data_IF_451481271885
#
_entry.id   IF_451481271885
#
_cell.length_a   1.000
_cell.length_b   1.000
_cell.length_c   1.000
_cell.angle_alpha   90.00
_cell.angle_beta   90.00
_cell.angle_gamma   90.00
#
_symmetry.space_group_name_H-M   'P 1'
#
loop_
_entity.id
_entity.type
_entity.pdbx_description
1 polymer ?
#
# COMPACT_ATOMS: atom_id res chain seq x y z
N UNK A 1 4.92 -18.76 7.13
CA UNK A 1 4.28 -18.24 6.22
C UNK A 1 3.95 -17.20 5.97
N UNK A 2 4.65 -16.52 4.52
CA UNK A 2 4.39 -14.67 4.23
C UNK A 2 2.94 -14.37 4.78
N UNK A 3 2.22 -15.22 3.88
CA UNK A 3 0.77 -14.65 4.15
C UNK A 3 -0.14 -15.06 5.88
N UNK A 4 0.80 -15.89 6.63
CA UNK A 4 -0.01 -15.38 8.03
C UNK A 4 0.54 -14.27 8.67
N UNK A 5 1.83 -14.25 8.02
CA UNK A 5 2.17 -12.32 8.66
C UNK A 5 1.19 -11.25 7.90
N UNK A 6 1.18 -11.21 6.75
CA UNK A 6 0.19 -10.28 5.96
C UNK A 6 -1.41 -10.27 6.76
N UNK A 7 -1.93 -11.35 6.88
CA UNK A 7 -3.39 -12.38 7.05
C UNK A 7 -3.85 -11.65 6.36
N UNK A 8 -3.46 -11.84 5.00
CA UNK A 8 -4.46 -12.25 3.47
C UNK A 8 -3.67 -12.73 2.58
N UNK A 9 -3.81 -13.76 1.91
CA UNK A 9 -3.36 -13.75 0.68
C UNK A 9 -3.10 -12.87 -0.58
N UNK A 10 -2.02 -13.37 -1.33
CA UNK A 10 -1.45 -12.13 -2.34
C UNK A 10 -2.43 -11.77 -2.69
N UNK A 11 -3.43 -12.86 -3.34
CA UNK A 11 -4.36 -12.41 -4.78
C UNK A 11 -4.92 -10.94 -4.19
N UNK A 12 -5.56 -11.44 -2.81
CA UNK A 12 -6.58 -9.91 -2.55
C UNK A 12 -5.56 -8.56 -2.34
N UNK A 13 -4.62 -8.97 -1.88
CA UNK A 13 -3.79 -7.53 -1.58
C UNK A 13 -3.23 -7.12 -3.43
N UNK A 14 -2.69 -7.94 -4.17
CA UNK A 14 -2.53 -7.23 -5.13
C UNK A 14 -4.10 -6.59 -6.18
N UNK A 15 -5.15 -7.85 -5.95
CA UNK A 15 -6.49 -6.82 -6.18
C UNK A 15 -6.61 -5.75 -5.59
N UNK A 16 -6.46 -5.52 -4.40
CA UNK A 16 -6.72 -4.14 -3.79
C UNK A 16 -5.83 -2.90 -4.04
N UNK A 17 -4.29 -3.64 -4.38
CA UNK A 17 -3.23 -2.46 -4.85
C UNK A 17 -3.38 -2.08 -6.07
N UNK A 18 -4.15 -3.24 -6.90
CA UNK A 18 -4.66 -2.88 -8.22
C UNK A 18 -5.38 -1.53 -8.73
N UNK A 19 -6.83 -1.98 -7.26
CA UNK A 19 -7.79 -1.04 -7.04
C UNK A 19 -7.36 0.29 -6.76
N UNK A 20 -6.60 0.59 -5.97
CA UNK A 20 -6.06 1.65 -5.21
C UNK A 20 -4.85 3.02 -6.25
N UNK A 21 -4.51 1.49 -6.98
CA UNK A 21 -3.95 2.41 -7.91
C UNK A 21 -4.49 3.14 -9.14
N UNK A 22 -5.61 2.10 -9.32
CA UNK A 22 -6.49 2.86 -10.77
C UNK A 22 -7.70 3.68 -10.34
N UNK A 23 -7.47 4.34 -8.58
CA UNK A 23 -8.22 4.39 -7.78
C UNK A 23 -9.99 4.26 -8.04
N UNK A 24 -10.32 3.07 -8.49
CA UNK A 24 -11.56 1.99 -8.71
C UNK A 24 -12.22 2.37 -7.11
N UNK A 25 -12.98 2.81 -7.22
CA UNK A 25 -13.91 2.76 -5.75
C UNK A 25 -14.77 2.03 -5.76
N UNK A 26 -15.40 1.11 -6.56
CA UNK A 26 -16.11 0.05 -6.29
C UNK A 26 -15.48 -0.94 -6.56
N UNK A 27 -14.54 -1.36 -6.60
CA UNK A 27 -13.40 -2.54 -6.76
C UNK A 27 -13.03 -2.26 -4.90
N UNK A 28 -12.40 -0.97 -4.49
CA UNK A 28 -12.48 -1.17 -3.15
C UNK A 28 -13.67 -1.10 -1.72
N UNK A 29 -14.53 -0.85 -2.61
CA UNK A 29 -15.91 -0.60 -1.74
C UNK A 29 -16.47 -2.27 -1.49
N UNK A 30 -16.04 -3.56 -2.55
CA UNK A 30 -16.18 -4.90 -2.66
C UNK A 30 -14.87 -5.83 -1.64
N UNK A 31 -14.03 -4.46 -1.54
CA UNK A 31 -13.22 -5.66 -0.45
C UNK A 31 -13.04 -5.56 1.02
N UNK A 32 -12.45 -5.99 1.52
CA UNK A 32 -12.69 -6.24 3.33
C UNK A 32 -11.97 -4.50 3.92
N UNK A 33 -12.60 -4.33 4.85
CA UNK A 33 -12.30 -2.63 4.77
C UNK A 33 -10.57 -3.04 6.29
N UNK A 34 -10.33 -4.24 6.77
CA UNK A 34 -9.11 -4.48 7.03
C UNK A 34 -7.73 -4.38 5.93
N UNK A 35 -8.41 -5.12 5.29
CA UNK A 35 -7.36 -5.81 4.30
C UNK A 35 -7.06 -3.77 3.39
N UNK A 36 -8.37 -3.05 3.19
CA UNK A 36 -7.84 -1.84 2.99
C UNK A 36 -6.98 -0.82 3.92
N UNK A 37 -7.24 -1.02 5.19
CA UNK A 37 -6.47 0.01 6.59
C UNK A 37 -4.74 -1.13 6.00
N UNK A 38 -4.98 -2.30 6.19
CA UNK A 38 -3.47 -2.76 6.32
C UNK A 38 -2.51 -1.75 4.74
N UNK A 39 -3.43 -2.50 3.82
CA UNK A 39 -2.45 -1.73 2.56
C UNK A 39 -2.27 -0.23 2.51
N UNK A 40 -3.40 0.57 2.86
CA UNK A 40 -3.20 1.93 2.86
C UNK A 40 -2.34 2.28 4.06
N UNK A 41 -2.12 2.00 5.46
CA UNK A 41 -1.04 1.80 6.46
C UNK A 41 0.09 1.74 5.68
N UNK A 42 0.27 0.68 5.18
CA UNK A 42 1.79 0.01 4.58
C UNK A 42 2.17 1.13 3.62
N UNK A 43 1.26 1.39 2.61
CA UNK A 43 2.05 2.25 1.69
C UNK A 43 2.21 3.66 2.21
N UNK A 44 1.52 4.52 3.48
CA UNK A 44 1.51 5.44 3.87
C UNK A 44 3.21 5.42 4.58
N UNK A 45 2.95 4.59 4.93
CA UNK A 45 4.48 4.10 6.02
C UNK A 45 5.59 3.49 5.46
N UNK A 46 5.47 3.04 4.66
CA UNK A 46 6.52 2.92 3.48
C UNK A 46 6.42 4.03 2.31
N UNK A 47 6.14 5.29 2.02
CA UNK A 47 6.14 6.12 0.85
C UNK A 47 7.90 6.04 1.14
N UNK A 48 7.98 6.82 1.70
CA UNK A 48 9.15 6.95 1.68
C UNK A 48 10.89 5.80 1.39
N UNK A 49 10.33 4.76 0.59
CA UNK A 49 11.18 3.36 0.27
C UNK A 49 10.94 3.91 -1.26
N UNK A 50 10.00 4.70 -1.91
CA UNK A 50 9.82 4.76 -3.31
C UNK A 50 10.03 6.21 -3.32
N UNK A 51 10.73 7.26 -2.85
CA UNK A 51 11.69 8.63 -2.91
C UNK A 51 12.96 8.39 -2.72
N UNK A 52 13.95 8.83 -3.18
CA UNK A 52 15.25 9.38 -3.02
C UNK A 52 15.16 10.05 -1.57
N UNK A 53 16.33 9.88 -1.10
CA UNK A 53 16.04 10.48 0.18
C UNK A 53 16.34 12.00 0.21
N UNK A 54 15.71 12.90 0.93
CA UNK A 54 15.98 14.39 0.65
C UNK A 54 17.76 14.74 1.20
N UNK A 55 18.39 14.80 0.58
CA UNK A 55 19.89 15.15 0.61
C UNK A 55 20.02 16.84 1.19
N UNK A 56 20.37 17.05 2.18
CA UNK A 56 20.71 18.41 2.52
C UNK A 56 21.01 19.18 1.75
N UNK A 57 20.94 20.19 0.77
CA UNK A 57 21.53 21.14 -0.46
C UNK A 57 22.20 21.81 0.66
N UNK A 58 23.46 21.81 0.57
CA UNK A 58 24.48 22.71 1.14
C UNK A 58 24.84 23.97 0.16
N UNK A 59 23.66 24.36 0.15
CA UNK A 59 24.02 26.23 -0.64
C UNK A 59 24.97 26.40 0.08
N UNK A 60 25.77 26.76 -0.16
CA UNK A 60 27.02 28.07 -0.24
C UNK A 60 26.72 29.28 -0.46
#
# INVERSE_FOLDING_TARGET
>A
SDEKDLGFSYELIDKGLKALENQDMKALENLDKKLLDMLQSRIKNNAFKRNMPEIASLNK
#
